data_IF_473816478325
#
_entry.id   IF_473816478325
#
_cell.length_a   1.000
_cell.length_b   1.000
_cell.length_c   1.000
_cell.angle_alpha   90.00
_cell.angle_beta   90.00
_cell.angle_gamma   90.00
#
_symmetry.space_group_name_H-M   'P 1'
#
loop_
_entity.id
_entity.type
_entity.pdbx_description
1 polymer ?
#
# COMPACT_ATOMS: atom_id res chain seq x y z
N UNK A 1 2.07 2.45 -20.01
CA UNK A 1 1.69 3.10 -18.56
C UNK A 1 2.17 4.41 -18.36
N UNK A 2 1.45 5.41 -17.88
CA UNK A 2 1.76 6.50 -17.60
C UNK A 2 2.18 6.50 -16.29
N UNK A 3 2.86 7.20 -15.93
CA UNK A 3 3.45 7.93 -13.95
C UNK A 3 1.87 8.28 -13.45
N UNK A 4 0.93 9.43 -14.01
CA UNK A 4 -0.51 9.22 -13.56
C UNK A 4 -0.91 8.20 -13.25
N UNK A 5 -0.68 6.39 -13.77
CA UNK A 5 -1.50 5.68 -13.78
C UNK A 5 -0.82 5.12 -12.43
N UNK A 6 -0.01 5.05 -12.82
CA UNK A 6 1.01 4.46 -11.81
C UNK A 6 0.72 4.59 -10.02
N UNK A 7 0.74 6.49 -9.81
CA UNK A 7 0.25 7.08 -8.96
C UNK A 7 -0.82 6.70 -8.60
N UNK A 8 -2.00 6.40 -9.00
CA UNK A 8 -4.00 6.38 -9.33
C UNK A 8 -3.82 4.96 -8.71
N UNK A 9 -2.43 4.37 -8.94
CA UNK A 9 -2.62 2.34 -8.41
C UNK A 9 -2.28 2.90 -6.93
N UNK A 10 -0.73 3.78 -7.10
CA UNK A 10 -0.37 3.34 -5.57
C UNK A 10 -1.53 4.32 -4.03
N UNK A 11 -2.23 5.31 -4.66
CA UNK A 11 -3.18 5.73 -3.80
C UNK A 11 -4.47 4.56 -3.78
N UNK A 12 -4.68 3.70 -4.28
CA UNK A 12 -5.48 2.68 -4.30
C UNK A 12 -4.89 1.33 -3.04
N UNK A 13 -3.58 1.74 -3.15
CA UNK A 13 -3.46 0.46 -2.74
C UNK A 13 -2.91 1.36 -0.98
N UNK A 14 -2.43 2.49 -1.07
CA UNK A 14 -2.41 3.30 0.42
C UNK A 14 -4.00 3.63 1.06
N UNK A 15 -4.79 3.46 0.08
CA UNK A 15 -6.20 3.71 0.78
C UNK A 15 -6.72 1.77 1.62
N UNK A 16 -6.09 0.99 0.84
CA UNK A 16 -5.89 -0.31 1.24
C UNK A 16 -5.77 -0.40 2.51
N UNK A 17 -4.20 -0.18 2.18
CA UNK A 17 -3.08 -0.30 3.53
C UNK A 17 -4.03 0.51 5.04
N UNK A 18 -4.09 1.54 4.73
CA UNK A 18 -5.02 2.27 5.28
C UNK A 18 -6.21 1.66 6.43
N UNK A 19 -7.16 1.13 5.43
CA UNK A 19 -8.28 0.20 6.11
C UNK A 19 -7.89 -0.71 6.88
N UNK A 20 -6.38 -1.48 6.67
CA UNK A 20 -5.76 -2.68 7.34
C UNK A 20 -5.52 -2.12 8.53
N UNK A 21 -4.83 -1.06 8.20
CA UNK A 21 -3.89 -0.55 9.24
C UNK A 21 -5.13 -0.38 10.71
N UNK A 22 -6.15 0.36 10.51
CA UNK A 22 -7.81 0.75 11.16
C UNK A 22 -8.00 -0.97 11.79
N UNK A 23 -8.21 -1.62 10.86
CA UNK A 23 -8.68 -3.02 11.70
C UNK A 23 -7.62 -3.15 12.90
N UNK A 24 -6.03 -3.56 12.39
CA UNK A 24 -5.28 -3.85 13.31
C UNK A 24 -5.77 -2.65 14.61
N UNK A 25 -5.66 -1.80 14.29
CA UNK A 25 -5.99 -0.51 15.78
C UNK A 25 -7.03 -0.96 16.24
N UNK A 26 -8.15 -1.78 15.87
CA UNK A 26 -9.53 -2.08 16.52
C UNK A 26 -8.79 -3.09 17.02
N UNK A 27 -8.71 -4.46 16.60
CA UNK A 27 -8.53 -5.81 17.18
C UNK A 27 -7.45 -5.32 18.56
N UNK A 28 -6.39 -4.58 18.19
CA UNK A 28 -5.69 -4.16 19.46
C UNK A 28 -5.97 -3.74 20.95
N UNK A 29 -7.37 -3.09 20.85
CA UNK A 29 -7.64 -2.48 21.71
C UNK A 29 -8.98 -3.49 22.30
N UNK A 30 -9.02 -4.50 21.74
CA UNK A 30 -10.38 -5.48 22.16
C UNK A 30 -9.62 -7.13 22.75
N UNK A 31 -10.23 -7.15 24.11
CA UNK A 31 -9.71 -8.23 25.36
C UNK A 31 -9.79 -9.74 24.30
N UNK A 32 -11.08 -9.58 23.48
CA UNK A 32 -10.55 -11.21 23.26
C UNK A 32 -10.44 -10.64 21.68
N UNK A 33 -9.47 -9.99 21.00
CA UNK A 33 -9.02 -10.26 19.80
C UNK A 33 -8.18 -11.59 19.61
N UNK A 34 -8.31 -12.05 18.25
CA UNK A 34 -7.41 -13.42 18.00
C UNK A 34 -5.96 -12.81 17.57
N UNK A 35 -5.03 -13.57 18.22
CA UNK A 35 -3.92 -13.14 17.96
C UNK A 35 -3.57 -13.68 16.25
N UNK A 36 -3.92 -14.49 16.21
CA UNK A 36 -3.60 -15.04 14.53
C UNK A 36 -4.48 -14.15 13.69
N UNK A 37 -5.82 -13.33 13.71
CA UNK A 37 -6.32 -12.87 12.69
C UNK A 37 -5.29 -11.22 12.63
N UNK A 38 -4.59 -10.76 14.06
CA UNK A 38 -3.42 -9.74 13.91
C UNK A 38 -2.42 -9.93 13.15
N UNK A 39 -1.80 -11.34 12.94
CA UNK A 39 -1.07 -11.73 12.14
C UNK A 39 -1.53 -11.62 10.91
N UNK A 40 -2.14 -11.99 10.30
CA UNK A 40 -2.72 -11.63 8.95
C UNK A 40 -2.47 -10.56 8.83
N UNK A 41 -3.38 -9.42 9.10
CA UNK A 41 -3.31 -8.75 9.07
C UNK A 41 -2.26 -7.51 9.07
N UNK A 42 -1.12 -8.16 9.75
CA UNK A 42 0.11 -7.44 9.54
C UNK A 42 0.93 -8.28 8.60
N UNK A 43 0.80 -9.30 8.15
CA UNK A 43 1.23 -9.53 6.92
C UNK A 43 0.59 -8.65 5.85
N UNK A 44 -0.45 -8.65 5.41
CA UNK A 44 -1.33 -7.89 4.54
C UNK A 44 -0.91 -6.61 4.30
N UNK A 45 -0.64 -6.36 5.40
CA UNK A 45 -0.07 -4.67 5.80
C UNK A 45 1.14 -4.82 5.27
N UNK A 46 2.38 -5.73 5.35
CA UNK A 46 3.25 -5.98 4.52
C UNK A 46 3.54 -6.00 3.58
N UNK A 47 2.19 -6.35 2.53
CA UNK A 47 2.51 -7.17 1.22
C UNK A 47 1.66 -5.46 0.50
N UNK A 48 1.11 -5.08 1.16
CA UNK A 48 0.27 -3.88 0.98
C UNK A 48 1.77 -2.76 0.87
N UNK A 49 1.98 -2.33 2.03
CA UNK A 49 3.51 -1.68 1.75
C UNK A 49 4.29 -1.64 0.54
N UNK A 50 4.61 -2.80 0.15
CA UNK A 50 5.60 -3.47 -0.64
C UNK A 50 5.30 -2.68 -1.89
N UNK A 51 3.93 -3.54 -2.18
CA UNK A 51 3.10 -2.93 -3.60
C UNK A 51 3.44 -1.18 -4.00
N UNK A 52 2.99 -0.71 -2.71
CA UNK A 52 2.83 0.94 -2.73
C UNK A 52 4.19 1.23 -3.70
N UNK A 53 5.29 0.84 -2.58
CA UNK A 53 6.95 1.46 -3.06
C UNK A 53 7.39 0.63 -4.67
N UNK A 54 6.35 -0.20 -5.32
CA UNK A 54 6.52 -1.03 -6.42
C UNK A 54 6.28 -0.01 -7.06
N UNK A 55 4.80 0.64 -7.21
CA UNK A 55 4.30 1.44 -7.90
C UNK A 55 4.55 2.84 -7.55
N UNK A 56 5.11 3.45 -6.92
CA UNK A 56 6.14 4.63 -6.54
C UNK A 56 7.68 4.66 -7.63
N UNK A 57 8.45 3.37 -7.49
CA UNK A 57 8.81 3.36 -8.67
C UNK A 57 8.76 3.15 -9.61
N UNK A 58 8.15 2.85 -9.98
CA UNK A 58 7.65 2.75 -11.45
C UNK A 58 7.08 4.25 -11.75
N UNK A 59 6.32 4.99 -11.07
CA UNK A 59 5.84 6.07 -11.18
C UNK A 59 6.82 7.44 -11.55
N UNK A 60 7.82 7.15 -10.66
CA UNK A 60 9.48 7.70 -10.90
C UNK A 60 10.32 7.28 -12.06
N UNK A 61 10.54 6.13 -12.47
CA UNK A 61 11.07 5.53 -13.78
C UNK A 61 10.06 6.13 -15.07
N UNK A 62 8.87 6.12 -14.81
CA UNK A 62 8.05 6.90 -15.96
C UNK A 62 7.78 7.92 -16.25
N UNK A 63 7.77 8.69 -15.21
CA UNK A 63 8.16 10.47 -15.13
C UNK A 63 9.34 10.94 -15.85
N UNK A 64 10.67 10.12 -15.41
CA UNK A 64 11.74 10.29 -15.52
C UNK A 64 11.81 10.26 -17.41
N UNK A 65 11.33 9.39 -17.66
CA UNK A 65 11.45 8.98 -19.28
C UNK A 65 10.58 9.65 -20.06
N UNK A 66 9.36 9.97 -19.41
CA UNK A 66 8.57 11.11 -19.59
C UNK A 66 9.31 12.11 -20.32
N UNK A 67 10.26 13.06 -19.03
CA UNK A 67 10.90 14.10 -19.18
C UNK A 67 12.24 14.04 -20.02
N UNK A 68 12.66 12.94 -20.12
CA UNK A 68 13.60 12.76 -21.17
C UNK A 68 13.32 12.80 -22.10
N UNK A 69 12.44 12.78 -23.11
CA UNK A 69 11.92 12.30 -24.44
C UNK A 69 11.44 14.30 -24.76
N UNK A 70 12.04 14.29 -26.26
CA UNK A 70 12.05 15.21 -26.46
C UNK A 70 10.84 16.14 -27.52
#
# INVERSE_FOLDING_TARGET
MSSDESLTRAEELLSRLESARAELDRLSTDENASPERALEILSELSELAKAVEEELERAKREAESDAAQP
#
